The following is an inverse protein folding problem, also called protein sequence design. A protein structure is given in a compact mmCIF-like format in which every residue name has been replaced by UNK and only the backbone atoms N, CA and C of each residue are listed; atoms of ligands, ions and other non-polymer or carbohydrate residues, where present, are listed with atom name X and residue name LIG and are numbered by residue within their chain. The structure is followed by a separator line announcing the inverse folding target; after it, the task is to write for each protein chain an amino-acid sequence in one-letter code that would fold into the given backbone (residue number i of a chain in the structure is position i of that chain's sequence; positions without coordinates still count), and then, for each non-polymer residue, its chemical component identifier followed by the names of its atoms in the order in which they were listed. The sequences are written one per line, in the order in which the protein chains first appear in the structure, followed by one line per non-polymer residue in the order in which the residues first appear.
data_IF_066963401542
#
_entry.id   IF_066963401542
#
_cell.length_a   1.000
_cell.length_b   1.000
_cell.length_c   1.000
_cell.angle_alpha   90.00
_cell.angle_beta   90.00
_cell.angle_gamma   90.00
#
_symmetry.space_group_name_H-M   'P 1'
#
loop_
_entity.id
_entity.type
_entity.pdbx_description
1 polymer ?
#
# COMPACT_ATOMS: atom_id res chain seq x y z
N UNK A 1 15.41 -18.42 28.22
CA UNK A 1 14.87 -16.97 28.33
C UNK A 1 13.35 -17.45 27.86
N UNK A 2 12.00 -17.44 28.50
CA UNK A 2 10.87 -17.80 28.20
C UNK A 2 10.30 -16.60 28.05
N UNK A 3 9.86 -16.57 26.24
CA UNK A 3 8.94 -15.34 25.93
C UNK A 3 7.51 -15.57 26.28
N UNK A 4 7.21 -13.78 27.02
CA UNK A 4 5.99 -13.92 27.90
C UNK A 4 5.11 -13.41 26.45
N UNK A 5 3.97 -13.83 26.23
CA UNK A 5 2.79 -13.65 24.88
C UNK A 5 2.64 -12.02 25.27
N UNK A 6 2.55 -11.84 26.73
CA UNK A 6 2.31 -10.20 26.92
C UNK A 6 3.19 -9.35 26.24
N UNK A 7 4.47 -9.72 26.61
CA UNK A 7 5.41 -8.92 25.85
C UNK A 7 5.45 -8.42 24.69
N UNK A 8 5.40 -9.83 24.26
CA UNK A 8 5.40 -10.02 22.60
C UNK A 8 4.48 -9.27 21.60
N UNK A 9 3.14 -9.40 22.55
CA UNK A 9 2.35 -8.40 21.81
C UNK A 9 2.18 -6.67 22.04
N UNK A 10 2.84 -6.57 23.29
CA UNK A 10 3.17 -5.20 23.53
C UNK A 10 4.31 -4.60 22.41
N UNK A 11 5.07 -5.21 21.84
CA UNK A 11 6.07 -4.75 21.32
C UNK A 11 5.53 -4.98 19.72
N UNK A 12 4.94 -5.90 19.21
CA UNK A 12 4.16 -5.66 17.86
C UNK A 12 3.30 -4.77 17.74
N UNK A 13 2.32 -4.24 18.78
CA UNK A 13 1.67 -3.33 18.80
C UNK A 13 2.34 -2.30 18.16
N UNK A 14 3.30 -2.00 19.14
CA UNK A 14 4.35 -0.82 19.05
C UNK A 14 4.96 -0.65 17.97
N UNK A 15 5.77 -1.93 16.84
CA UNK A 15 6.32 -2.03 15.69
C UNK A 15 5.35 -1.32 14.97
N UNK A 16 4.35 -1.88 14.81
CA UNK A 16 2.92 -1.55 14.15
C UNK A 16 2.98 -0.39 14.22
N UNK A 17 2.69 0.50 15.22
CA UNK A 17 2.48 1.64 15.36
C UNK A 17 3.64 2.85 15.13
N UNK A 18 4.66 2.37 15.27
CA UNK A 18 5.97 3.13 14.93
C UNK A 18 6.58 3.26 13.64
N UNK A 19 6.54 1.54 13.15
CA UNK A 19 7.31 1.35 11.61
C UNK A 19 6.29 0.95 10.66
N UNK A 20 5.01 0.96 11.10
CA UNK A 20 3.88 0.10 10.50
C UNK A 20 3.57 1.16 9.38
N UNK A 21 3.93 0.22 7.40
CA UNK A 21 3.60 0.72 5.86
C UNK A 21 2.14 -0.03 5.83
N UNK A 22 1.70 1.46 5.30
CA UNK A 22 0.03 0.43 4.89
C UNK A 22 0.28 0.86 3.14
N UNK A 23 0.01 -0.28 2.47
CA UNK A 23 -0.10 -0.34 0.94
C UNK A 23 -1.48 -0.03 0.30
N UNK A 24 -1.67 0.99 -0.17
CA UNK A 24 -2.94 0.81 -0.80
C UNK A 24 -3.04 0.64 -2.35
N UNK A 25 -3.34 -0.18 -3.13
CA UNK A 25 -3.21 -0.49 -4.50
C UNK A 25 -4.58 0.05 -5.05
N UNK A 26 -4.31 0.57 -6.20
CA UNK A 26 -5.25 0.61 -7.27
C UNK A 26 -6.32 2.08 -6.59
N UNK A 27 -5.61 2.66 -5.89
CA UNK A 27 -6.50 4.28 -5.34
C UNK A 27 -7.52 5.11 -6.28
N UNK A 28 -7.43 4.74 -7.60
CA UNK A 28 -7.83 5.73 -8.61
C UNK A 28 -9.38 4.91 -8.50
N UNK A 29 -9.09 3.56 -8.66
CA UNK A 29 -10.75 2.92 -8.73
C UNK A 29 -11.28 4.13 -7.68
N UNK A 30 -11.30 3.89 -6.28
CA UNK A 30 -12.44 4.64 -5.52
C UNK A 30 -12.34 6.56 -6.01
N UNK A 31 -11.91 6.85 -7.16
CA UNK A 31 -12.27 8.12 -7.56
C UNK A 31 -13.00 8.22 -8.70
N UNK A 32 -13.69 9.43 -8.84
CA UNK A 32 -14.53 9.72 -9.79
C UNK A 32 -14.11 10.75 -9.97
N UNK A 33 -14.25 10.90 -11.59
CA UNK A 33 -14.21 12.22 -12.39
C UNK A 33 -14.99 13.09 -11.92
N UNK A 34 -14.27 14.63 -11.99
CA UNK A 34 -15.48 15.41 -11.61
C UNK A 34 -16.65 15.84 -12.44
N UNK A 35 -16.22 15.84 -13.73
CA UNK A 35 -17.26 15.79 -14.43
C UNK A 35 -18.25 14.73 -14.72
N UNK A 36 -18.18 13.54 -14.18
CA UNK A 36 -19.11 12.64 -14.44
C UNK A 36 -20.34 12.59 -13.45
N UNK A 37 -20.09 13.13 -12.41
CA UNK A 37 -21.02 13.98 -11.10
C UNK A 37 -22.77 13.66 -10.58
N UNK A 38 -23.11 12.17 -11.32
CA UNK A 38 -24.41 12.25 -11.61
C UNK A 38 -24.87 10.89 -10.54
N UNK A 39 -25.45 11.04 -9.74
CA UNK A 39 -26.08 9.53 -9.18
C UNK A 39 -26.17 8.44 -8.68
N UNK A 40 -24.70 8.22 -9.03
CA UNK A 40 -24.62 6.63 -8.98
C UNK A 40 -22.76 6.34 -8.27
N UNK A 41 -22.44 7.68 -7.56
CA UNK A 41 -20.78 8.38 -7.49
C UNK A 41 -20.57 7.98 -6.13
N UNK A 42 -22.16 8.11 -5.09
CA UNK A 42 -21.81 7.87 -3.89
C UNK A 42 -21.03 6.84 -3.15
N UNK A 43 -21.25 5.85 -3.63
CA UNK A 43 -20.07 4.93 -2.86
C UNK A 43 -18.73 4.26 -3.16
N UNK A 44 -17.85 5.42 -3.98
CA UNK A 44 -16.54 5.26 -4.14
C UNK A 44 -16.29 6.35 -3.29
N UNK A 45 -17.01 7.66 -3.41
CA UNK A 45 -16.85 8.47 -2.63
C UNK A 45 -16.70 8.65 -0.75
N UNK A 46 -18.09 7.92 -0.56
CA UNK A 46 -17.66 6.75 0.77
C UNK A 46 -16.85 6.07 0.81
N UNK A 47 -15.95 5.28 0.21
CA UNK A 47 -14.70 4.64 0.41
C UNK A 47 -13.62 5.27 0.96
N UNK A 48 -13.29 6.74 0.03
CA UNK A 48 -12.57 7.36 0.37
C UNK A 48 -12.66 8.00 1.26
N UNK A 49 -13.82 8.09 2.15
CA UNK A 49 -14.34 9.25 3.51
C UNK A 49 -14.44 7.90 4.69
N UNK A 50 -14.09 6.77 4.36
CA UNK A 50 -14.64 5.62 5.11
C UNK A 50 -12.50 5.62 5.24
N UNK A 51 -11.73 6.04 4.50
CA UNK A 51 -10.48 5.95 4.98
C UNK A 51 -9.70 6.94 5.35
N UNK A 52 -10.66 8.14 5.27
CA UNK A 52 -9.56 9.41 5.70
C UNK A 52 -9.28 9.35 7.83
N UNK A 53 -10.15 8.51 8.44
CA UNK A 53 -10.00 8.32 9.95
C UNK A 53 -8.43 7.22 9.67
N UNK A 54 -8.54 6.71 9.28
CA UNK A 54 -6.82 5.53 9.35
C UNK A 54 -6.08 6.56 8.58
N UNK A 55 -6.13 6.97 7.42
CA UNK A 55 -5.13 7.87 7.29
C UNK A 55 -4.76 9.33 7.98
N UNK A 56 -5.49 10.14 8.73
CA UNK A 56 -5.69 10.88 9.99
C UNK A 56 -5.66 10.78 11.08
N UNK A 57 -5.38 9.49 11.57
CA UNK A 57 -4.79 8.94 12.59
C UNK A 57 -6.03 8.58 13.33
N UNK A 58 -6.09 7.24 13.89
CA UNK A 58 -7.16 6.66 14.94
C UNK A 58 -6.81 5.09 15.83
N UNK A 59 -7.25 5.22 17.02
CA UNK A 59 -7.22 3.99 17.28
C UNK A 59 -8.24 3.02 16.95
N UNK A 60 -7.71 1.90 15.86
CA UNK A 60 -8.04 0.57 15.96
C UNK A 60 -7.93 -0.25 16.71
N UNK A 61 -9.15 -1.09 17.08
CA UNK A 61 -8.92 -2.25 17.60
C UNK A 61 -8.97 -3.71 17.26
N UNK A 62 -8.02 -4.04 17.68
CA UNK A 62 -7.36 -5.53 17.37
C UNK A 62 -7.77 -6.68 18.58
N UNK A 63 -7.44 -7.90 18.21
CA UNK A 63 -7.55 -8.93 18.86
C UNK A 63 -6.13 -9.30 20.09
N UNK A 64 -5.25 -8.03 19.63
CA UNK A 64 -4.12 -7.96 20.36
C UNK A 64 -3.90 -6.99 21.25
N UNK A 65 -5.11 -5.89 21.17
CA UNK A 65 -5.32 -4.22 21.42
C UNK A 65 -5.58 -3.35 20.91
N UNK A 66 -5.43 -2.21 21.29
CA UNK A 66 -5.89 -1.24 20.36
C UNK A 66 -4.15 -0.74 19.96
N UNK A 67 -4.60 -0.25 18.25
CA UNK A 67 -3.58 0.20 17.83
C UNK A 67 -3.48 1.36 17.11
N UNK A 68 -3.13 2.88 17.32
CA UNK A 68 -3.00 3.49 16.91
C UNK A 68 -2.42 4.03 15.46
N UNK A 69 -2.74 4.57 14.40
CA UNK A 69 -2.82 4.86 13.10
C UNK A 69 -1.64 6.07 12.71
N UNK A 70 -1.59 6.82 13.48
CA UNK A 70 -1.10 7.95 13.34
C UNK A 70 0.23 8.27 12.83
N UNK A 71 1.34 7.45 13.29
CA UNK A 71 2.56 6.99 12.86
C UNK A 71 2.65 6.17 11.49
N UNK A 72 2.04 5.81 11.26
CA UNK A 72 2.38 4.32 10.24
C UNK A 72 2.24 5.07 9.03
N UNK A 73 3.71 5.07 7.75
CA UNK A 73 3.45 5.03 6.66
C UNK A 73 2.29 4.69 5.86
N UNK A 74 1.78 5.31 4.91
CA UNK A 74 0.93 5.20 4.03
C UNK A 74 1.06 5.44 2.27
N UNK A 75 1.08 4.67 1.80
CA UNK A 75 1.90 4.60 0.55
C UNK A 75 0.85 4.13 -0.40
N UNK A 76 -0.04 4.78 -1.14
CA UNK A 76 -1.38 4.80 -2.52
C UNK A 76 -1.04 4.78 -3.54
N UNK A 77 -1.25 3.72 -4.25
CA UNK A 77 -0.08 3.87 -5.75
C UNK A 77 -1.80 3.40 -6.51
N UNK A 78 -1.81 3.52 -8.04
CA UNK A 78 -2.97 3.85 -8.76
C UNK A 78 -1.95 4.09 -10.18
N UNK A 79 -2.95 3.82 -11.43
CA UNK A 79 -2.67 4.16 -12.82
C UNK A 79 -2.99 5.35 -13.34
N UNK A 80 -4.22 5.90 -12.72
CA UNK A 80 -4.45 7.10 -12.67
C UNK A 80 -5.08 7.37 -14.44
N UNK A 81 -5.08 6.63 -15.23
CA UNK A 81 -6.09 6.51 -16.74
C UNK A 81 -7.05 7.55 -17.32
N UNK A 82 -7.84 7.19 -16.16
CA UNK A 82 -9.23 7.90 -16.35
C UNK A 82 -9.64 9.03 -15.57
N UNK A 83 -8.78 9.11 -14.04
CA UNK A 83 -8.73 10.12 -13.19
C UNK A 83 -7.76 11.04 -12.58
N UNK A 84 -8.07 12.09 -12.34
CA UNK A 84 -6.33 12.49 -11.88
C UNK A 84 -6.04 12.49 -10.38
N UNK A 85 -5.09 12.48 -9.66
CA UNK A 85 -5.03 13.00 -8.35
C UNK A 85 -6.33 14.03 -7.49
N UNK A 86 -5.90 14.75 -8.60
CA UNK A 86 -6.98 16.16 -8.11
C UNK A 86 -8.45 15.79 -7.65
N UNK A 87 -8.92 14.91 -8.81
CA UNK A 87 -10.47 14.29 -8.21
C UNK A 87 -10.68 13.50 -7.00
N UNK A 88 -9.53 13.15 -6.19
CA UNK A 88 -10.01 12.91 -5.16
C UNK A 88 -10.71 13.82 -3.96
N UNK A 89 -11.12 13.35 -2.63
CA UNK A 89 -11.43 14.09 -1.86
C UNK A 89 -10.39 15.39 -1.13
N UNK A 90 -10.56 16.85 -0.78
CA UNK A 90 -9.61 17.45 -0.65
C UNK A 90 -8.70 16.73 0.73
N UNK A 91 -9.60 16.32 1.62
CA UNK A 91 -9.05 15.97 2.93
C UNK A 91 -7.91 14.64 2.50
N UNK A 92 -8.13 13.99 1.48
CA UNK A 92 -7.19 12.94 0.94
C UNK A 92 -6.12 13.01 0.55
N UNK A 93 -6.19 14.04 -0.50
CA UNK A 93 -4.72 14.83 -1.03
C UNK A 93 -4.28 15.51 -0.26
N UNK A 94 -4.64 16.16 0.88
CA UNK A 94 -3.74 16.78 2.17
C UNK A 94 -3.07 15.85 2.81
N UNK A 95 -3.35 14.31 2.69
CA UNK A 95 -2.43 12.92 3.61
C UNK A 95 -1.66 12.99 2.95
N UNK A 96 -2.02 12.72 1.48
CA UNK A 96 -0.95 12.39 0.25
C UNK A 96 -0.34 13.63 -0.35
N UNK A 97 0.56 14.15 -0.08
CA UNK A 97 1.69 15.44 -0.21
C UNK A 97 2.45 15.03 -1.49
N UNK A 98 3.43 13.77 -0.91
CA UNK A 98 4.43 12.88 -1.40
C UNK A 98 3.56 12.55 -3.08
N UNK A 99 4.63 13.25 -4.11
CA UNK A 99 3.76 12.70 -5.34
C UNK A 99 4.98 11.75 -6.50
N UNK A 100 4.93 10.62 -6.79
CA UNK A 100 6.17 10.16 -7.83
C UNK A 100 5.04 9.21 -8.37
N UNK A 101 5.79 9.85 -9.68
CA UNK A 101 5.16 9.11 -11.31
C UNK A 101 6.21 7.96 -11.21
N UNK A 102 5.83 6.45 -12.02
CA UNK A 102 7.03 5.58 -11.79
C UNK A 102 6.66 5.60 -13.64
N UNK A 103 8.06 5.29 -13.85
CA UNK A 103 8.11 4.85 -15.42
C UNK A 103 7.80 3.46 -16.10
N UNK A 104 7.33 3.48 -17.08
CA UNK A 104 7.23 2.58 -18.02
C UNK A 104 8.60 1.36 -18.16
N UNK A 105 8.34 0.26 -17.93
CA UNK A 105 9.40 -0.63 -18.34
C UNK A 105 10.02 -0.79 -19.85
N UNK A 106 11.25 -0.10 -20.15
CA UNK A 106 11.93 -0.70 -21.47
C UNK A 106 12.17 -2.27 -21.31
N UNK A 107 12.60 -2.29 -22.43
CA UNK A 107 13.08 -4.17 -22.89
C UNK A 107 14.63 -3.94 -21.93
N UNK A 108 15.53 -3.16 -22.03
CA UNK A 108 16.70 -3.06 -21.21
C UNK A 108 16.35 -3.41 -19.42
N UNK A 109 15.33 -2.64 -18.99
CA UNK A 109 15.00 -2.90 -17.89
C UNK A 109 14.30 -4.42 -17.55
N UNK A 110 13.26 -4.95 -18.71
CA UNK A 110 13.26 -6.50 -18.51
C UNK A 110 14.26 -7.35 -18.19
N UNK A 111 15.34 -7.28 -18.99
CA UNK A 111 16.64 -7.47 -18.97
C UNK A 111 17.33 -7.83 -17.87
N UNK A 112 17.21 -6.95 -17.03
CA UNK A 112 17.72 -6.06 -15.77
C UNK A 112 17.45 -6.75 -14.89
N UNK A 113 15.58 -6.69 -14.89
CA UNK A 113 14.61 -8.08 -13.88
C UNK A 113 15.07 -9.14 -13.89
N UNK A 114 15.61 -9.56 -14.88
CA UNK A 114 15.45 -11.15 -15.29
C UNK A 114 16.95 -11.35 -14.54
N UNK A 115 18.25 -10.71 -14.23
CA UNK A 115 19.06 -10.82 -14.28
C UNK A 115 20.00 -10.15 -12.97
N UNK A 116 19.48 -9.00 -12.74
CA UNK A 116 20.26 -8.19 -11.59
C UNK A 116 19.41 -8.54 -10.08
N UNK A 117 18.25 -8.40 -10.20
CA UNK A 117 17.79 -8.67 -8.34
C UNK A 117 18.15 -10.47 -8.06
N UNK A 118 18.63 -9.72 -6.60
CA UNK A 118 19.38 -11.24 -6.03
C UNK A 118 18.49 -12.49 -6.04
N UNK A 119 17.62 -12.51 -5.93
CA UNK A 119 16.49 -13.47 -5.97
C UNK A 119 15.67 -13.53 -7.78
N UNK A 120 16.00 -13.17 -8.65
CA UNK A 120 15.57 -13.06 -9.81
C UNK A 120 15.15 -14.73 -10.41
N UNK A 121 14.17 -14.15 -11.38
CA UNK A 121 13.54 -15.43 -12.07
C UNK A 121 14.69 -16.67 -12.41
N UNK A 122 16.15 -16.22 -13.02
CA UNK A 122 16.88 -17.05 -14.01
C UNK A 122 17.83 -17.87 -12.43
N UNK A 123 17.59 -16.53 -11.52
CA UNK A 123 18.34 -17.59 -9.90
C UNK A 123 17.71 -18.53 -9.44
N UNK A 124 16.24 -18.10 -9.39
CA UNK A 124 15.28 -19.09 -8.41
C UNK A 124 15.25 -20.52 -9.63
N UNK A 125 14.74 -20.68 -11.25
CA UNK A 125 14.55 -21.33 -11.94
C UNK A 125 15.63 -22.44 -11.92
N UNK A 126 17.10 -22.21 -12.22
CA UNK A 126 18.29 -22.51 -11.67
C UNK A 126 18.33 -23.38 -10.91
N UNK A 127 17.99 -22.66 -9.65
CA UNK A 127 17.49 -23.57 -8.28
C UNK A 127 16.64 -24.75 -7.95
N UNK A 128 15.51 -24.36 -8.80
CA UNK A 128 14.50 -25.31 -8.89
C UNK A 128 14.96 -26.69 -9.67
N UNK A 129 15.58 -26.76 -11.17
CA UNK A 129 16.72 -27.57 -11.98
C UNK A 129 17.23 -28.28 -11.25
N UNK A 130 18.37 -27.77 -10.45
CA UNK A 130 19.40 -28.57 -9.32
C UNK A 130 18.59 -29.04 -8.58
N UNK A 131 17.55 -28.58 -8.16
CA UNK A 131 16.71 -30.04 -7.56
C UNK A 131 16.44 -31.61 -7.88
N UNK A 132 16.32 -31.15 -8.75
CA UNK A 132 15.75 -32.57 -9.71
C UNK A 132 17.18 -32.81 -10.35
N UNK A 133 18.95 -32.17 -10.48
CA UNK A 133 19.88 -32.64 -10.66
C UNK A 133 20.23 -32.47 -12.01
N UNK A 134 19.05 -31.62 -12.68
CA UNK A 134 19.60 -31.11 -14.18
C UNK A 134 20.08 -29.59 -14.25
#
# INVERSE_FOLDING_TARGET
KLLNADNITKEAIRIAEEEGIIFIDEIDKIVTASDARSGTEASSEGVQQDLLPIVEGSLVTTKFGQVSTDHMLFVASGAFHSVKPSDMLAELQGRLPIRVELEGLTKEDLYRILTEPQNNMIVQQKALLATEGV
#
